data_IF_561213282241
#
_entry.id   IF_561213282241
#
_cell.length_a   1.000
_cell.length_b   1.000
_cell.length_c   1.000
_cell.angle_alpha   90.00
_cell.angle_beta   90.00
_cell.angle_gamma   90.00
#
_symmetry.space_group_name_H-M   'P 1'
#
loop_
_entity.id
_entity.type
_entity.pdbx_description
1 polymer ?
#
# COMPACT_ATOMS: atom_id res chain seq x y z
N UNK A 1 -20.53 29.78 22.69
CA UNK A 1 -20.32 29.70 21.16
C UNK A 1 -18.86 29.80 20.55
N UNK A 2 -18.60 29.16 19.83
CA UNK A 2 -17.53 28.73 19.75
C UNK A 2 -16.53 27.72 19.75
N UNK A 3 -16.61 26.85 18.50
CA UNK A 3 -15.51 25.74 18.75
C UNK A 3 -16.60 24.87 17.25
N UNK A 4 -15.22 24.79 16.61
CA UNK A 4 -15.79 24.19 14.99
C UNK A 4 -14.42 24.95 13.90
N UNK A 5 -13.27 24.88 14.40
CA UNK A 5 -12.56 25.87 13.18
C UNK A 5 -10.96 25.21 13.24
N UNK A 6 -10.43 23.81 13.46
CA UNK A 6 -9.38 23.17 13.36
C UNK A 6 -8.89 21.91 12.79
N UNK A 7 -10.21 21.29 12.67
CA UNK A 7 -9.97 19.82 11.98
C UNK A 7 -9.92 20.08 10.27
N UNK A 8 -10.48 20.77 9.64
CA UNK A 8 -11.01 20.90 8.47
C UNK A 8 -9.55 21.43 7.64
N UNK A 9 -8.94 21.93 8.41
CA UNK A 9 -7.61 23.03 6.96
C UNK A 9 -6.30 21.62 6.72
N UNK A 10 -6.37 20.27 7.82
CA UNK A 10 -5.33 19.17 7.30
C UNK A 10 -5.74 18.14 5.98
N UNK A 11 -7.09 17.71 6.59
CA UNK A 11 -7.73 16.93 5.35
C UNK A 11 -7.83 17.79 3.49
N UNK A 12 -8.44 19.10 3.73
CA UNK A 12 -7.91 19.20 2.68
C UNK A 12 -6.79 19.42 1.57
N UNK A 13 -5.85 19.85 2.72
CA UNK A 13 -4.62 19.93 2.03
C UNK A 13 -3.81 18.96 1.00
N UNK A 14 -4.45 17.48 2.03
CA UNK A 14 -4.11 16.63 2.01
C UNK A 14 -5.01 15.91 0.81
N UNK A 15 -5.94 16.28 0.45
CA UNK A 15 -6.53 15.82 -0.57
C UNK A 15 -6.28 16.64 -2.06
N UNK A 16 -5.81 17.88 -2.14
CA UNK A 16 -5.32 18.57 -2.88
C UNK A 16 -3.57 17.92 -3.26
N UNK A 17 -3.22 17.59 -1.87
CA UNK A 17 -1.50 16.94 -2.55
C UNK A 17 -1.79 15.27 -3.40
N UNK A 18 -2.83 14.72 -3.18
CA UNK A 18 -3.20 13.76 -3.20
C UNK A 18 -4.02 13.96 -5.19
N UNK A 19 -4.72 14.86 -5.23
CA UNK A 19 -4.97 14.95 -6.73
C UNK A 19 -4.05 15.72 -7.57
N UNK A 20 -2.91 16.63 -7.24
CA UNK A 20 -1.74 17.00 -7.79
C UNK A 20 -1.02 15.90 -8.06
N UNK A 21 -0.60 14.91 -7.59
CA UNK A 21 -0.14 13.68 -7.66
C UNK A 21 -0.39 12.71 -8.49
N UNK A 22 -1.70 12.77 -9.53
CA UNK A 22 -2.37 12.09 -10.17
C UNK A 22 -3.72 11.12 -9.68
N UNK A 23 -3.65 10.87 -7.98
CA UNK A 23 -4.47 10.13 -7.53
C UNK A 23 -5.58 10.11 -7.77
N UNK A 24 -6.43 11.29 -8.25
CA UNK A 24 -7.87 11.53 -8.89
C UNK A 24 -8.02 9.90 -9.78
N UNK A 25 -6.80 9.99 -10.42
CA UNK A 25 -6.79 8.97 -11.72
C UNK A 25 -7.09 7.07 -11.39
N UNK A 26 -6.43 7.54 -9.88
CA UNK A 26 -6.69 5.86 -9.53
C UNK A 26 -7.90 5.52 -8.40
N UNK A 27 -8.36 6.94 -8.08
CA UNK A 27 -10.28 6.73 -7.61
C UNK A 27 -11.19 5.74 -8.26
N UNK A 28 -10.90 5.96 -8.86
CA UNK A 28 -12.62 4.84 -9.89
C UNK A 28 -12.00 3.52 -10.05
N UNK A 29 -10.36 3.12 -9.55
CA UNK A 29 -9.85 1.95 -10.24
C UNK A 29 -9.98 1.17 -8.70
N UNK A 30 -9.65 2.18 -7.44
CA UNK A 30 -9.61 1.36 -6.08
C UNK A 30 -11.04 1.46 -5.49
N UNK A 31 -11.47 1.99 -5.72
CA UNK A 31 -13.60 2.40 -5.38
C UNK A 31 -14.14 1.41 -5.96
N UNK A 32 -13.76 1.03 -7.11
CA UNK A 32 -14.72 -0.26 -7.77
C UNK A 32 -14.32 -1.44 -6.85
N UNK A 33 -12.61 -1.78 -6.65
CA UNK A 33 -12.33 -2.69 -6.54
C UNK A 33 -11.56 -4.02 -7.27
N UNK A 34 -11.30 -2.99 -8.33
CA UNK A 34 -10.48 -3.44 -9.45
C UNK A 34 -9.37 -3.72 -9.18
N UNK A 35 -8.62 -3.49 -8.11
CA UNK A 35 -7.44 -3.39 -7.66
C UNK A 35 -7.58 -3.36 -6.19
N UNK A 36 -6.89 -3.93 -5.34
CA UNK A 36 -6.44 -3.90 -3.65
C UNK A 36 -4.77 -3.68 -3.69
N UNK A 37 -4.99 -2.62 -2.84
CA UNK A 37 -3.35 -2.59 -2.37
C UNK A 37 -3.31 -2.96 -0.92
N UNK A 38 -1.62 -3.03 -0.49
CA UNK A 38 -1.57 -4.19 0.49
C UNK A 38 -1.01 -2.95 1.45
N UNK A 39 -1.07 -2.85 2.68
CA UNK A 39 -0.48 -2.65 3.54
C UNK A 39 1.00 -2.97 3.83
N UNK A 40 2.57 -1.98 3.19
CA UNK A 40 3.24 -2.71 3.46
C UNK A 40 3.59 -2.99 4.66
N UNK A 41 3.18 -2.78 6.29
CA UNK A 41 3.69 -3.39 7.17
C UNK A 41 3.15 -4.27 7.19
N UNK A 42 2.06 -5.17 6.94
CA UNK A 42 1.54 -6.41 6.55
C UNK A 42 2.26 -7.51 6.54
N UNK A 43 2.88 -6.79 5.09
CA UNK A 43 3.85 -7.81 3.78
C UNK A 43 5.15 -7.89 4.66
N UNK A 44 5.57 -6.68 5.55
CA UNK A 44 7.09 -7.19 6.54
C UNK A 44 6.76 -8.13 7.35
N UNK A 45 5.14 -8.03 8.23
CA UNK A 45 5.17 -9.43 8.99
C UNK A 45 5.27 -10.56 8.42
N UNK A 46 4.06 -10.81 7.95
CA UNK A 46 4.09 -12.01 6.96
C UNK A 46 5.33 -13.01 6.35
N UNK A 47 6.36 -12.15 5.98
CA UNK A 47 7.14 -12.27 5.45
C UNK A 47 8.01 -12.92 6.56
N UNK A 48 8.31 -11.53 7.80
CA UNK A 48 8.98 -11.98 9.32
C UNK A 48 8.30 -12.86 9.75
N UNK A 49 7.17 -13.87 9.83
CA UNK A 49 6.55 -14.73 10.46
C UNK A 49 6.99 -16.62 9.07
N UNK A 50 7.44 -15.77 8.18
CA UNK A 50 7.72 -17.31 7.47
C UNK A 50 6.71 -17.39 5.88
N UNK A 51 5.75 -16.40 6.22
CA UNK A 51 4.78 -16.23 5.14
C UNK A 51 5.07 -16.30 3.80
N UNK A 52 4.33 -16.80 2.60
CA UNK A 52 4.01 -16.63 1.39
C UNK A 52 2.76 -15.49 0.94
N UNK A 53 2.98 -15.08 -0.41
CA UNK A 53 1.72 -14.22 -0.82
C UNK A 53 0.66 -15.21 -1.38
N UNK A 54 -0.35 -14.42 -0.62
CA UNK A 54 -1.57 -15.16 -1.20
C UNK A 54 -2.25 -14.75 -2.46
N UNK A 55 -3.39 -15.16 -3.43
CA UNK A 55 -4.41 -14.84 -3.94
C UNK A 55 -4.79 -13.93 -3.25
N UNK A 56 -5.55 -12.54 -3.78
CA UNK A 56 -6.52 -11.46 -3.16
C UNK A 56 -7.76 -11.90 -1.98
N UNK A 57 -8.53 -12.59 -2.59
CA UNK A 57 -9.33 -13.36 -2.43
C UNK A 57 -9.34 -14.41 -0.80
N UNK A 58 -7.72 -15.13 -0.39
CA UNK A 58 -7.34 -15.90 0.11
C UNK A 58 -6.80 -14.45 1.70
N UNK A 59 -6.60 -13.53 1.25
CA UNK A 59 -6.13 -12.86 2.51
C UNK A 59 -7.10 -11.78 3.34
N UNK A 60 -6.50 -11.68 4.79
CA UNK A 60 -7.61 -10.85 5.56
C UNK A 60 -7.84 -9.28 5.30
N UNK A 61 -8.73 -8.96 5.65
CA UNK A 61 -9.06 -7.65 5.71
C UNK A 61 -8.15 -6.81 6.15
N UNK A 62 -7.50 -6.99 7.15
CA UNK A 62 -6.35 -6.27 7.73
C UNK A 62 -5.22 -6.18 6.63
N UNK A 63 -4.99 -7.31 5.61
CA UNK A 63 -3.93 -6.68 4.72
C UNK A 63 -4.19 -5.66 3.97
N UNK A 64 -4.74 -4.85 3.62
CA UNK A 64 -5.19 -4.09 2.98
C UNK A 64 -5.41 -2.36 3.41
N UNK A 65 -4.85 -1.67 2.57
CA UNK A 65 -5.03 -0.41 2.85
C UNK A 65 -6.42 0.46 1.76
N UNK A 66 -7.41 0.97 2.87
CA UNK A 66 -8.51 1.87 2.35
C UNK A 66 -8.19 2.80 1.10
N UNK A 67 -8.52 3.74 0.50
CA UNK A 67 -8.25 4.86 -0.69
C UNK A 67 -8.00 6.08 0.26
N UNK A 68 -8.60 5.69 1.44
CA UNK A 68 -8.53 7.34 2.25
C UNK A 68 -6.94 6.91 2.61
N UNK A 69 -6.76 5.82 3.29
CA UNK A 69 -5.33 5.50 4.14
C UNK A 69 -4.30 5.52 3.41
N UNK A 70 -4.37 5.29 1.24
CA UNK A 70 -3.34 6.07 0.91
C UNK A 70 -2.96 7.37 0.37
N UNK A 71 -4.36 7.72 0.57
CA UNK A 71 -4.48 9.32 -0.14
C UNK A 71 -3.70 10.64 0.96
N UNK A 72 -4.01 9.98 2.36
CA UNK A 72 -3.85 10.61 3.86
C UNK A 72 -1.78 10.03 3.66
N UNK A 73 -1.51 9.58 3.28
CA UNK A 73 0.07 9.44 3.43
C UNK A 73 0.61 9.89 1.72
N UNK A 74 -0.17 10.61 0.68
CA UNK A 74 0.57 11.18 -0.13
C UNK A 74 0.75 12.77 0.25
N UNK A 75 1.83 13.26 0.73
CA UNK A 75 2.77 13.67 1.13
C UNK A 75 3.81 14.52 -0.33
N UNK A 76 4.40 13.60 -0.64
CA UNK A 76 5.35 14.01 -1.89
C UNK A 76 5.72 13.46 -3.10
N UNK A 77 4.23 12.22 -2.88
CA UNK A 77 4.76 11.26 -4.49
C UNK A 77 3.13 10.32 -3.42
N UNK A 78 2.71 9.78 -4.70
CA UNK A 78 1.96 8.70 -4.58
C UNK A 78 2.70 7.42 -3.65
N UNK A 79 2.11 7.05 -2.23
CA UNK A 79 3.25 6.12 -1.37
C UNK A 79 2.87 4.78 -1.95
N UNK A 80 2.45 4.44 -3.18
CA UNK A 80 2.27 3.00 -3.74
C UNK A 80 3.76 2.54 -4.45
N UNK A 81 4.08 1.57 -4.01
CA UNK A 81 4.87 0.54 -4.32
C UNK A 81 4.24 -0.57 -5.37
N UNK A 82 4.86 -0.94 -6.96
CA UNK A 82 4.24 -1.31 -7.57
C UNK A 82 5.14 -2.99 -8.04
N UNK A 83 4.50 -4.05 -7.24
CA UNK A 83 5.63 -4.99 -7.44
C UNK A 83 5.10 -6.24 -8.58
N UNK A 84 5.60 -6.69 -9.35
CA UNK A 84 5.79 -8.05 -10.50
C UNK A 84 6.70 -8.61 -10.58
N UNK A 85 6.80 -9.71 -10.68
CA UNK A 85 7.89 -10.46 -10.52
C UNK A 85 7.71 -11.67 -11.45
N UNK A 86 8.37 -12.24 -12.31
CA UNK A 86 8.41 -13.87 -12.54
C UNK A 86 7.77 -14.84 -11.90
N UNK A 87 6.81 -15.77 -12.39
CA UNK A 87 6.45 -16.98 -11.17
C UNK A 87 7.49 -17.86 -11.40
N UNK A 88 7.68 -18.43 -10.27
CA UNK A 88 8.70 -19.19 -9.89
C UNK A 88 8.14 -20.68 -10.31
N UNK A 89 6.99 -20.83 -10.25
CA UNK A 89 6.57 -22.36 -10.69
C UNK A 89 4.90 -21.90 -11.55
N UNK A 90 4.66 -22.83 -12.08
CA UNK A 90 2.83 -22.92 -12.90
C UNK A 90 1.53 -22.57 -11.86
N UNK A 91 1.80 -22.64 -10.33
CA UNK A 91 0.90 -22.62 -9.49
C UNK A 91 0.65 -21.60 -9.25
N UNK A 92 1.90 -21.17 -8.67
CA UNK A 92 2.35 -20.20 -7.90
C UNK A 92 3.80 -18.97 -7.65
N UNK A 93 3.63 -17.87 -7.84
CA UNK A 93 4.60 -17.40 -7.99
C UNK A 93 5.52 -17.13 -7.22
N UNK A 94 5.57 -17.39 -6.25
CA UNK A 94 6.92 -17.20 -5.04
C UNK A 94 6.37 -18.31 -3.89
N UNK A 95 6.69 -19.57 -4.16
CA UNK A 95 6.08 -20.82 -3.25
C UNK A 95 6.92 -20.95 -1.99
N UNK A 96 7.96 -20.70 -1.90
CA UNK A 96 8.92 -20.52 -0.75
C UNK A 96 9.23 -18.85 0.15
N UNK A 97 8.59 -18.12 -0.87
CA UNK A 97 8.47 -16.32 -0.06
C UNK A 97 9.72 -15.86 -0.28
N UNK A 98 10.24 -16.17 -0.95
CA UNK A 98 12.08 -15.75 -1.34
C UNK A 98 11.81 -14.79 -1.84
N UNK A 99 11.04 -14.28 -2.94
CA UNK A 99 10.61 -12.86 -3.59
C UNK A 99 10.09 -11.90 -2.02
N UNK A 100 9.06 -12.69 -2.02
CA UNK A 100 8.08 -11.48 -0.53
C UNK A 100 9.31 -11.07 0.45
N UNK A 101 10.24 -12.05 0.65
CA UNK A 101 11.24 -11.72 1.62
C UNK A 101 12.39 -10.59 1.27
N UNK A 102 11.96 -10.40 -0.22
CA UNK A 102 13.82 -9.74 -0.55
C UNK A 102 12.36 -8.20 -0.72
N UNK A 103 11.50 -8.42 -1.14
CA UNK A 103 10.67 -7.28 -0.82
C UNK A 103 10.20 -6.34 0.22
N UNK A 104 10.28 -6.99 1.83
CA UNK A 104 9.99 -7.14 2.60
C UNK A 104 11.12 -6.29 3.67
N UNK A 105 13.08 -6.56 2.87
CA UNK A 105 13.47 -5.95 2.89
C UNK A 105 13.52 -4.03 2.50
N UNK A 106 13.57 -4.54 1.28
CA UNK A 106 13.28 -2.89 0.25
C UNK A 106 12.13 -2.12 1.04
N UNK A 107 11.03 -2.94 1.33
CA UNK A 107 10.02 -2.44 2.09
C UNK A 107 10.23 -1.43 3.57
N UNK A 108 11.05 -2.25 4.41
CA UNK A 108 11.66 -2.12 5.79
C UNK A 108 12.95 -0.48 5.30
N UNK A 109 13.80 -0.67 4.16
CA UNK A 109 14.15 0.33 4.21
C UNK A 109 13.39 1.83 3.28
N UNK A 110 12.30 1.53 2.71
CA UNK A 110 11.57 2.59 2.05
C UNK A 110 10.93 3.19 3.30
N UNK A 111 10.11 2.44 4.46
CA UNK A 111 9.57 3.17 5.75
C UNK A 111 10.90 3.80 6.37
N UNK A 112 11.87 3.11 6.76
CA UNK A 112 13.20 3.90 7.43
C UNK A 112 13.69 4.74 6.67
N UNK A 113 13.53 5.08 5.58
CA UNK A 113 13.78 6.60 4.89
C UNK A 113 12.94 7.52 4.85
N UNK A 114 11.62 7.53 4.71
CA UNK A 114 9.97 8.23 4.96
C UNK A 114 10.06 8.53 6.39
N UNK A 115 10.30 7.83 7.57
CA UNK A 115 10.60 8.21 8.91
C UNK A 115 11.64 9.08 9.36
N UNK A 116 12.70 9.92 8.48
CA UNK A 116 13.59 10.60 8.70
C UNK A 116 13.24 12.10 8.14
N UNK A 117 12.13 11.89 6.99
CA UNK A 117 11.86 13.08 6.60
C UNK A 117 11.04 13.68 6.72
N UNK A 118 9.57 13.06 7.22
CA UNK A 118 8.58 13.36 7.27
C UNK A 118 7.73 12.96 8.95
N UNK A 119 6.30 13.04 8.84
CA UNK A 119 5.79 12.37 9.55
C UNK A 119 5.48 10.68 8.97
N UNK A 120 5.26 9.67 9.69
CA UNK A 120 5.28 8.25 9.65
C UNK A 120 4.57 8.14 8.42
N UNK A 121 4.53 7.93 6.93
CA UNK A 121 4.05 7.46 5.58
C UNK A 121 4.13 6.51 5.52
N UNK A 122 2.10 5.29 5.13
CA UNK A 122 2.49 3.92 5.42
C UNK A 122 2.38 3.96 3.51
N UNK A 123 3.62 3.14 2.82
CA UNK A 123 3.44 2.58 1.72
C UNK A 123 2.01 1.58 1.72
N UNK A 124 1.75 2.09 0.74
CA UNK A 124 0.88 0.68 0.05
C UNK A 124 1.47 0.00 -1.38
N UNK A 125 1.48 -1.21 -1.27
CA UNK A 125 1.94 -2.34 -2.53
C UNK A 125 0.91 -2.60 -3.59
N UNK A 126 0.99 -2.26 -4.76
CA UNK A 126 0.44 -3.28 -5.55
C UNK A 126 0.91 -4.22 -5.84
N UNK A 127 0.81 -5.43 -5.54
CA UNK A 127 1.59 -6.88 -5.89
C UNK A 127 1.01 -7.11 -6.71
N UNK A 128 0.59 -7.34 -7.93
CA UNK A 128 0.25 -8.21 -8.79
C UNK A 128 -0.97 -9.69 -8.63
N UNK A 129 -0.59 -10.63 -8.10
CA UNK A 129 -1.06 -11.96 -7.67
C UNK A 129 -1.81 -11.31 -6.46
N UNK A 130 -1.61 -10.62 -5.18
CA UNK A 130 -2.32 -10.10 -3.99
C UNK A 130 -3.05 -9.17 -4.26
N UNK A 131 -3.14 -8.05 -5.67
CA UNK A 131 -3.71 -7.09 -5.72
C UNK A 131 -5.14 -7.00 -6.29
N UNK A 132 -4.68 -8.11 -7.82
CA UNK A 132 -5.83 -8.39 -8.62
C UNK A 132 -6.61 -9.38 -8.06
N UNK A 133 -8.19 -9.79 -8.81
CA UNK A 133 -8.81 -10.45 -8.44
C UNK A 133 -8.94 -11.68 -9.34
N UNK A 134 -8.94 -13.28 -8.83
CA UNK A 134 -8.33 -14.25 -9.77
C UNK A 134 -9.46 -15.39 -9.48
#
# INVERSE_FOLDING_TARGET
MGGCCEKSRGTAAVRVGWDELGGAELEPVLLSGAIALLDAHWLIRLAGAGGVPHPRQCLPPEAFLSADEVATSAIRGLPIVCVSHAWCTPHHPDPDGESLRALARTLKLLEAQSSQHCSPCRHAVFYDFCSLHQ
#
